data_IF_724298561142
#
_entry.id   IF_724298561142
#
_cell.length_a   1.000
_cell.length_b   1.000
_cell.length_c   1.000
_cell.angle_alpha   90.00
_cell.angle_beta   90.00
_cell.angle_gamma   90.00
#
_symmetry.space_group_name_H-M   'P 1'
#
loop_
_entity.id
_entity.type
_entity.pdbx_description
1 polymer ?
#
# COMPACT_ATOMS: atom_id res chain seq x y z
N UNK A 1 19.17 2.08 0.34
CA UNK A 1 19.57 3.25 1.13
C UNK A 1 20.00 2.57 2.71
N UNK A 2 20.60 2.52 3.36
CA UNK A 2 21.26 1.85 4.61
C UNK A 2 20.65 1.77 5.96
N UNK A 3 19.14 2.29 5.75
CA UNK A 3 18.44 3.02 7.01
C UNK A 3 17.44 2.64 7.55
N UNK A 4 16.93 1.51 7.18
CA UNK A 4 15.46 1.07 7.65
C UNK A 4 15.76 -0.54 7.76
N UNK A 5 16.75 -1.23 7.83
CA UNK A 5 16.41 -2.82 7.92
C UNK A 5 15.97 -2.44 9.29
N UNK A 6 15.65 -2.14 10.02
CA UNK A 6 15.08 -2.38 11.53
C UNK A 6 13.76 -2.03 12.19
N UNK A 7 13.12 -0.53 11.14
CA UNK A 7 12.07 0.02 11.44
C UNK A 7 11.30 -1.10 11.29
N UNK A 8 10.57 -0.68 12.85
CA UNK A 8 9.17 -1.27 13.18
C UNK A 8 8.32 0.64 13.68
N UNK A 9 6.97 0.18 12.81
CA UNK A 9 6.23 1.77 12.81
C UNK A 9 5.31 1.86 11.72
N UNK A 10 4.68 2.89 11.54
CA UNK A 10 3.75 3.40 10.08
C UNK A 10 4.44 4.10 9.29
N UNK A 11 4.97 3.13 8.10
CA UNK A 11 5.11 3.63 6.83
C UNK A 11 4.41 3.99 5.86
N UNK A 12 4.06 5.38 5.35
CA UNK A 12 3.50 6.45 4.84
C UNK A 12 4.34 6.53 3.26
N UNK A 13 3.40 6.52 1.93
CA UNK A 13 3.52 6.59 1.23
C UNK A 13 2.67 7.78 0.19
N UNK A 14 2.84 8.62 -0.69
CA UNK A 14 2.08 9.12 -1.09
C UNK A 14 3.15 9.41 -2.86
N UNK A 15 1.65 9.30 -3.38
CA UNK A 15 2.01 9.74 -5.37
C UNK A 15 0.61 10.29 -5.98
N UNK A 16 1.15 10.82 -6.27
CA UNK A 16 -0.22 11.85 -7.08
C UNK A 16 -0.11 11.01 -8.86
N UNK A 17 -1.33 10.94 -9.24
CA UNK A 17 -1.88 10.17 -10.51
C UNK A 17 -2.33 11.55 -11.12
N UNK A 18 -2.48 11.93 -12.65
CA UNK A 18 -2.86 12.43 -13.28
C UNK A 18 -4.33 12.01 -14.12
N UNK A 19 -5.63 12.21 -13.96
CA UNK A 19 -6.87 10.86 -14.88
C UNK A 19 -7.17 12.22 -15.73
N UNK A 20 -6.89 11.69 -17.54
CA UNK A 20 -7.55 12.79 -18.17
C UNK A 20 -9.12 12.76 -18.53
N UNK A 21 -9.37 11.60 -18.10
CA UNK A 21 -10.89 11.12 -18.27
C UNK A 21 -11.18 9.89 -17.43
N UNK A 22 -12.73 10.06 -17.19
CA UNK A 22 -12.89 9.35 -15.69
C UNK A 22 -13.74 8.05 -16.87
N UNK A 23 -12.75 6.52 -16.54
CA UNK A 23 -13.70 5.51 -17.51
C UNK A 23 -14.17 4.72 -16.79
N UNK A 24 -14.72 3.30 -16.93
CA UNK A 24 -15.54 2.77 -16.47
C UNK A 24 -15.07 2.16 -14.95
N UNK A 25 -13.85 1.63 -14.80
CA UNK A 25 -13.38 1.12 -14.33
C UNK A 25 -11.68 1.34 -13.82
N UNK A 26 -11.16 1.62 -12.76
CA UNK A 26 -9.86 2.32 -12.14
C UNK A 26 -9.63 1.07 -10.85
N UNK A 27 -8.64 0.14 -10.98
CA UNK A 27 -8.51 -0.61 -9.57
C UNK A 27 -6.83 -0.31 -9.08
N UNK A 28 -6.27 -0.42 -8.26
CA UNK A 28 -5.28 -0.06 -8.14
C UNK A 28 -4.76 -1.62 -7.20
N UNK A 29 -4.27 -1.93 -7.62
CA UNK A 29 -3.08 -3.38 -7.23
C UNK A 29 -1.91 -2.58 -6.09
N UNK A 30 -1.67 -3.11 -5.25
CA UNK A 30 -1.06 -2.72 -4.06
C UNK A 30 0.36 -3.61 -4.01
N UNK A 31 0.72 -4.98 -4.97
CA UNK A 31 1.46 -5.91 -4.69
C UNK A 31 1.33 -6.24 -3.46
N UNK A 32 2.60 -6.38 -3.13
CA UNK A 32 3.01 -7.35 -2.19
C UNK A 32 2.84 -6.64 -0.91
N UNK A 33 2.40 -6.50 0.34
CA UNK A 33 2.79 -5.57 1.41
C UNK A 33 2.95 -6.62 2.52
N UNK A 34 3.50 -5.97 3.62
CA UNK A 34 3.67 -6.48 4.81
C UNK A 34 3.38 -5.27 5.78
N UNK A 35 2.55 -5.52 7.13
CA UNK A 35 1.61 -6.94 7.35
C UNK A 35 -0.36 -5.71 7.12
N UNK A 36 -0.14 -4.72 7.21
CA UNK A 36 -1.46 -4.03 7.05
C UNK A 36 -1.07 -2.95 5.86
N UNK A 37 -2.19 -2.94 5.56
CA UNK A 37 -2.32 -1.55 4.39
C UNK A 37 -3.28 -1.11 4.35
N UNK A 38 -3.52 0.06 4.51
CA UNK A 38 -4.90 1.42 4.30
C UNK A 38 -4.25 2.07 2.99
N UNK A 39 -5.37 2.10 2.14
CA UNK A 39 -5.57 2.65 0.81
C UNK A 39 -6.18 3.97 0.85
N UNK A 40 -5.90 5.38 1.09
CA UNK A 40 -6.59 6.79 0.72
C UNK A 40 -6.95 7.16 -0.46
N UNK A 41 -7.65 7.82 -1.30
CA UNK A 41 -7.59 8.82 -2.46
C UNK A 41 -8.04 9.96 -2.39
N UNK A 42 -7.58 10.45 -2.41
CA UNK A 42 -8.05 12.42 -2.09
C UNK A 42 -8.47 12.14 -0.86
N UNK A 43 -7.63 11.80 -0.07
CA UNK A 43 -7.99 11.88 1.27
C UNK A 43 -9.31 10.79 1.54
N UNK A 44 -10.14 10.21 0.74
CA UNK A 44 -11.14 9.26 1.33
C UNK A 44 -10.62 7.77 1.62
N UNK A 45 -10.69 7.20 3.01
CA UNK A 45 -10.79 5.86 2.85
C UNK A 45 -11.62 4.91 1.74
N UNK A 46 -10.38 4.17 1.06
CA UNK A 46 -10.67 3.20 -0.05
C UNK A 46 -11.13 1.70 0.50
N UNK A 47 -9.78 1.27 1.30
CA UNK A 47 -10.34 0.28 2.03
C UNK A 47 -8.64 -0.46 3.03
N UNK A 48 -9.17 -1.17 4.02
CA UNK A 48 -7.45 -1.88 4.54
C UNK A 48 -7.43 -3.37 3.91
N UNK A 49 -6.49 -4.26 3.87
CA UNK A 49 -6.15 -5.15 3.77
C UNK A 49 -4.49 -5.86 4.76
N UNK A 50 -4.74 -7.27 4.66
CA UNK A 50 -3.94 -7.93 5.39
C UNK A 50 -3.37 -8.60 4.49
N UNK A 51 -3.79 -9.05 3.21
CA UNK A 51 -3.32 -9.64 1.88
C UNK A 51 -2.75 -9.19 0.75
N UNK A 52 -1.52 -9.91 1.01
CA UNK A 52 -0.45 -9.22 0.06
C UNK A 52 -0.73 -9.20 -1.93
N UNK A 53 -2.16 -9.29 -1.87
CA UNK A 53 -2.30 -8.98 -3.53
C UNK A 53 -3.39 -8.88 -3.68
N UNK A 54 -4.02 -7.72 -2.81
CA UNK A 54 -5.49 -7.11 -3.02
C UNK A 54 -5.44 -6.18 -4.07
N UNK A 55 -6.66 -6.16 -4.76
CA UNK A 55 -6.70 -4.97 -6.00
C UNK A 55 -8.12 -4.28 -5.12
N UNK A 56 -7.71 -3.36 -5.37
CA UNK A 56 -9.47 -1.89 -4.46
C UNK A 56 -9.56 -1.27 -6.05
N UNK A 57 -11.10 -1.55 -5.57
CA UNK A 57 -12.16 -0.75 -7.28
C UNK A 57 -11.93 0.72 -6.31
N UNK A 58 -11.13 2.01 -7.06
CA UNK A 58 -10.93 3.43 -7.13
C UNK A 58 -11.48 4.70 -7.63
N UNK A 59 -12.43 4.37 -8.98
CA UNK A 59 -13.32 4.65 -10.09
C UNK A 59 -14.13 6.38 -8.97
N UNK A 60 -14.57 5.74 -7.85
CA UNK A 60 -15.63 6.47 -7.10
C UNK A 60 -14.80 7.90 -6.48
N UNK A 61 -13.36 7.34 -6.29
CA UNK A 61 -12.74 8.57 -5.18
C UNK A 61 -11.80 9.84 -6.52
N UNK A 62 -11.83 8.96 -7.48
CA UNK A 62 -11.10 9.64 -8.82
C UNK A 62 -11.83 10.54 -9.06
N UNK A 63 -11.38 11.91 -9.13
CA UNK A 63 -11.56 13.58 -10.22
C UNK A 63 -10.64 13.13 -11.46
N UNK A 64 -11.10 13.67 -12.75
CA UNK A 64 -10.37 14.49 -13.90
C UNK A 64 -9.36 15.06 -13.48
N UNK A 65 -8.37 15.59 -13.77
CA UNK A 65 -6.69 15.87 -13.17
C UNK A 65 -6.27 15.56 -12.22
N UNK A 66 -5.52 15.98 -11.43
CA UNK A 66 -4.91 15.19 -10.48
C UNK A 66 -5.64 14.77 -9.14
N UNK A 67 -4.63 13.69 -8.65
CA UNK A 67 -5.28 12.50 -7.59
C UNK A 67 -4.12 12.20 -6.97
N UNK A 68 -4.32 12.11 -5.63
CA UNK A 68 -3.52 11.86 -4.52
C UNK A 68 -3.96 10.68 -4.15
N UNK A 69 -2.76 9.47 -4.49
CA UNK A 69 -3.29 8.18 -3.57
C UNK A 69 -1.93 8.11 -2.44
N UNK A 70 -2.55 7.30 -1.42
CA UNK A 70 -1.71 7.20 -0.13
C UNK A 70 -1.79 6.06 0.44
N UNK A 71 -0.77 5.47 0.74
CA UNK A 71 -0.71 4.22 1.11
C UNK A 71 0.18 3.93 2.32
N UNK A 72 -0.41 3.29 3.32
CA UNK A 72 -0.19 3.71 4.60
C UNK A 72 0.06 2.08 5.01
N UNK A 73 1.10 1.82 5.64
CA UNK A 73 1.62 0.38 5.52
C UNK A 73 2.09 0.37 7.95
N UNK A 74 1.76 -0.76 8.03
CA UNK A 74 2.11 -0.95 9.66
C UNK A 74 2.49 -2.36 9.67
N UNK A 75 3.77 -2.74 9.87
CA UNK A 75 4.46 -4.07 10.02
C UNK A 75 4.59 -4.29 11.95
N UNK A 76 5.02 -5.25 11.70
CA UNK A 76 4.79 -5.87 13.42
C UNK A 76 6.15 -5.60 14.08
N UNK A 77 5.92 -5.26 15.08
CA UNK A 77 6.96 -5.37 16.29
C UNK A 77 8.24 -6.22 16.83
N UNK A 78 7.63 -7.46 16.33
CA UNK A 78 9.40 -8.58 15.83
C UNK A 78 10.06 -8.36 15.17
N UNK A 79 9.97 -7.07 14.56
CA UNK A 79 11.38 -6.82 14.09
C UNK A 79 12.32 -5.93 15.08
N UNK A 80 11.95 -5.59 16.09
CA UNK A 80 12.37 -4.81 17.06
C UNK A 80 13.10 -5.92 18.47
N UNK A 81 12.54 -7.10 18.32
CA UNK A 81 13.08 -7.61 20.15
C UNK A 81 13.71 -8.90 19.47
N UNK A 82 14.91 -9.14 19.36
CA UNK A 82 16.13 -9.98 19.68
C UNK A 82 16.21 -10.61 20.78
N UNK A 83 14.89 -11.15 21.09
CA UNK A 83 14.98 -12.08 22.57
C UNK A 83 15.03 -13.73 22.26
N UNK A 84 16.00 -14.48 22.75
CA UNK A 84 16.25 -15.78 22.19
C UNK A 84 15.54 -16.58 22.05
N UNK A 85 14.08 -16.32 22.06
CA UNK A 85 12.65 -16.90 21.15
C UNK A 85 12.77 -16.89 19.96
N UNK A 86 13.12 -15.37 19.87
CA UNK A 86 12.54 -14.94 18.23
C UNK A 86 13.70 -15.21 17.26
N UNK A 87 14.46 -16.31 17.29
CA UNK A 87 15.45 -16.64 16.68
C UNK A 87 15.35 -17.34 15.38
N UNK A 88 13.77 -17.68 15.48
CA UNK A 88 13.37 -18.75 14.40
C UNK A 88 12.24 -17.97 13.24
N UNK A 89 12.38 -17.06 12.93
CA UNK A 89 11.56 -16.85 12.02
C UNK A 89 12.15 -15.87 11.04
N UNK A 90 12.09 -16.19 9.51
CA UNK A 90 12.40 -15.27 8.60
C UNK A 90 11.72 -13.72 8.40
N UNK A 91 12.56 -12.83 8.68
CA UNK A 91 12.00 -11.29 9.25
C UNK A 91 10.81 -10.79 7.41
N UNK A 92 9.99 -11.39 8.26
CA UNK A 92 8.68 -10.73 7.11
C UNK A 92 9.20 -9.36 6.32
N UNK A 93 8.68 -9.42 4.79
CA UNK A 93 9.42 -7.88 4.53
C UNK A 93 8.25 -7.32 5.31
N UNK A 94 8.70 -5.57 5.24
CA UNK A 94 7.73 -4.60 5.96
C UNK A 94 8.02 -3.64 4.59
N UNK A 95 6.44 -3.12 4.85
CA UNK A 95 6.27 -1.60 3.89
C UNK A 95 5.45 -2.30 2.48
N UNK A 96 5.25 -1.08 1.55
CA UNK A 96 4.74 -1.79 0.04
C UNK A 96 6.10 -2.29 -0.51
N UNK A 97 6.17 -2.89 -0.88
CA UNK A 97 7.28 -3.69 -1.91
C UNK A 97 7.02 -3.74 -3.20
N UNK A 98 5.34 -3.93 -3.41
CA UNK A 98 5.18 -3.45 -5.18
C UNK A 98 5.08 -4.76 -6.08
N UNK A 99 5.44 -4.47 -7.35
CA UNK A 99 5.14 -3.26 -7.92
C UNK A 99 3.68 -2.47 -7.71
N UNK A 100 3.40 -1.51 -7.17
CA UNK A 100 1.98 -0.97 -7.28
C UNK A 100 1.71 -0.71 -8.69
N UNK A 101 0.04 -1.04 -9.11
CA UNK A 101 -0.36 -1.21 -10.21
C UNK A 101 -1.47 -0.18 -10.58
N UNK A 102 -1.66 0.49 -11.45
CA UNK A 102 -3.32 0.98 -12.24
C UNK A 102 -3.66 0.37 -12.91
N UNK A 103 -4.67 -0.38 -12.94
CA UNK A 103 -5.43 -0.75 -14.19
C UNK A 103 -6.78 0.15 -14.15
N UNK A 104 -6.82 -0.03 -15.59
CA UNK A 104 -7.85 0.79 -16.23
C UNK A 104 -8.93 0.09 -17.39
N UNK A 105 -10.03 0.04 -17.17
CA UNK A 105 -10.92 -0.78 -18.40
C UNK A 105 -11.69 -0.11 -18.47
N UNK A 106 -12.28 -0.10 -20.00
CA UNK A 106 -12.99 0.36 -20.59
C UNK A 106 -13.77 -0.83 -21.27
N UNK A 107 -15.21 -0.85 -21.66
CA UNK A 107 -16.34 -1.59 -21.52
C UNK A 107 -16.24 -1.41 -23.34
#
# INVERSE_FOLDING_TARGET
MPGFKNYSGKSSYSATITVDKLLDEFKIDLGQIGEVAELKVNGKLVGRTIEQSTTFAITPFLKVGPNKIEVETVNNLAIKIQDPESQFGIIPPAGLIGPVKLKIYQS
#
